data_IF_777261409763
#
_entry.id   IF_777261409763
#
_cell.length_a   1.000
_cell.length_b   1.000
_cell.length_c   1.000
_cell.angle_alpha   90.00
_cell.angle_beta   90.00
_cell.angle_gamma   90.00
#
_symmetry.space_group_name_H-M   'P 1'
#
loop_
_entity.id
_entity.type
_entity.pdbx_description
1 polymer ?
#
# COMPACT_ATOMS: atom_id res chain seq x y z
N UNK A 1 -5.26 9.20 -27.23
CA UNK A 1 -4.60 9.43 -25.98
C UNK A 1 -5.36 9.28 -24.71
N UNK A 2 -5.02 8.10 -24.05
CA UNK A 2 -5.93 7.56 -22.89
C UNK A 2 -5.43 7.91 -22.13
N UNK A 3 -6.66 8.89 -21.11
CA UNK A 3 -6.30 9.83 -19.97
C UNK A 3 -6.87 9.12 -18.49
N UNK A 4 -6.20 8.31 -18.11
CA UNK A 4 -6.53 7.72 -16.54
C UNK A 4 -7.10 8.76 -15.60
N UNK A 5 -7.87 8.65 -15.01
CA UNK A 5 -8.10 9.53 -13.91
C UNK A 5 -8.22 8.85 -12.67
N UNK A 6 -7.27 8.99 -11.26
CA UNK A 6 -7.20 8.48 -10.02
C UNK A 6 -7.60 9.77 -9.65
N UNK A 7 -8.98 10.01 -8.85
CA UNK A 7 -9.73 10.44 -8.16
C UNK A 7 -10.67 10.21 -7.19
N UNK A 8 -10.79 10.75 -5.90
CA UNK A 8 -11.64 10.23 -4.86
C UNK A 8 -12.65 11.49 -4.70
N UNK A 9 -13.00 12.20 -5.65
CA UNK A 9 -13.64 13.48 -6.11
C UNK A 9 -13.89 13.06 -7.42
N UNK A 10 -15.31 12.98 -8.01
CA UNK A 10 -16.16 12.86 -9.21
C UNK A 10 -16.16 13.97 -9.88
N UNK A 11 -16.54 15.09 -8.86
CA UNK A 11 -16.64 16.70 -9.52
C UNK A 11 -15.42 16.80 -10.16
N UNK A 12 -14.45 16.61 -9.71
CA UNK A 12 -12.49 16.67 -10.46
C UNK A 12 -13.08 16.52 -12.13
N UNK A 13 -13.40 15.10 -11.60
CA UNK A 13 -13.67 14.33 -13.18
C UNK A 13 -14.58 14.98 -14.29
N UNK A 14 -15.79 14.83 -13.60
CA UNK A 14 -16.68 15.57 -14.47
C UNK A 14 -15.93 17.23 -14.55
N UNK A 15 -15.17 17.95 -13.80
CA UNK A 15 -14.98 19.56 -14.30
C UNK A 15 -13.89 19.11 -15.64
N UNK A 16 -12.68 18.30 -15.79
CA UNK A 16 -11.77 18.17 -16.31
C UNK A 16 -13.05 17.63 -17.90
N UNK A 17 -13.68 16.45 -17.91
CA UNK A 17 -14.12 15.59 -19.08
C UNK A 17 -15.08 17.20 -19.31
N UNK A 18 -15.83 18.15 -18.79
CA UNK A 18 -16.82 18.98 -19.56
C UNK A 18 -15.50 20.45 -20.49
N UNK A 19 -14.19 20.27 -19.39
CA UNK A 19 -13.43 21.50 -20.16
C UNK A 19 -12.59 20.39 -21.36
N UNK A 20 -12.54 19.08 -21.48
CA UNK A 20 -12.07 18.72 -22.44
C UNK A 20 -12.49 17.52 -22.62
N UNK A 21 -14.06 17.75 -23.51
CA UNK A 21 -14.86 16.87 -24.16
C UNK A 21 -14.22 15.65 -24.99
N UNK A 22 -13.27 15.79 -25.94
CA UNK A 22 -12.74 15.28 -26.86
C UNK A 22 -11.79 14.20 -25.99
N UNK A 23 -10.97 14.31 -25.36
CA UNK A 23 -10.37 13.25 -24.53
C UNK A 23 -10.80 11.99 -24.05
N UNK A 24 -9.85 11.25 -24.53
CA UNK A 24 -10.74 10.11 -23.87
C UNK A 24 -10.27 9.36 -22.23
N UNK A 25 -11.02 9.76 -21.44
CA UNK A 25 -11.34 9.81 -20.07
C UNK A 25 -11.38 8.29 -19.37
N UNK A 26 -10.72 8.20 -18.72
CA UNK A 26 -11.14 6.56 -17.67
C UNK A 26 -11.10 7.18 -15.93
N UNK A 27 -11.94 7.30 -15.30
CA UNK A 27 -11.78 7.06 -13.98
C UNK A 27 -11.54 5.79 -13.28
N UNK A 28 -10.86 5.60 -12.96
CA UNK A 28 -10.25 5.12 -11.61
C UNK A 28 -10.79 4.97 -10.52
N UNK A 29 -11.72 3.96 -9.84
CA UNK A 29 -12.47 4.13 -9.00
C UNK A 29 -11.72 3.52 -7.29
N UNK A 30 -10.57 3.15 -7.95
CA UNK A 30 -9.98 2.46 -6.94
C UNK A 30 -8.39 2.49 -7.57
N UNK A 31 -7.39 2.26 -6.49
CA UNK A 31 -6.19 3.07 -6.80
C UNK A 31 -5.37 1.67 -7.39
N UNK A 32 -5.92 1.08 -6.90
CA UNK A 32 -5.00 -0.25 -7.82
C UNK A 32 -6.13 -1.17 -8.87
N UNK A 33 -6.90 0.07 -9.66
CA UNK A 33 -7.25 -1.01 -10.68
C UNK A 33 -6.61 -0.82 -11.99
N UNK A 34 -6.59 -1.93 -12.71
CA UNK A 34 -5.57 -2.19 -13.88
C UNK A 34 -5.12 -1.05 -14.58
N UNK A 35 -4.18 0.14 -14.01
CA UNK A 35 -3.98 0.66 -14.89
C UNK A 35 -2.65 0.44 -15.84
N UNK A 36 -2.44 -1.01 -15.61
CA UNK A 36 -0.84 -1.62 -16.16
C UNK A 36 -1.61 -2.68 -16.90
N UNK A 37 -2.45 -3.29 -17.54
CA UNK A 37 -2.94 -4.04 -18.74
C UNK A 37 -2.01 -3.79 -19.96
N UNK A 38 -0.89 -4.30 -20.24
CA UNK A 38 0.02 -4.21 -21.40
C UNK A 38 0.71 -2.86 -21.27
N UNK A 39 1.86 -2.58 -21.60
CA UNK A 39 2.85 -1.52 -22.22
C UNK A 39 2.28 -0.69 -23.01
N UNK A 40 1.16 -0.03 -23.17
CA UNK A 40 0.88 0.83 -24.23
C UNK A 40 1.32 2.70 -23.82
N UNK A 41 2.27 2.80 -24.38
CA UNK A 41 2.99 4.20 -24.40
C UNK A 41 2.67 5.31 -24.77
N UNK A 42 0.69 5.49 -24.41
CA UNK A 42 -0.02 6.12 -25.04
C UNK A 42 -0.42 6.25 -23.73
N UNK A 43 -0.25 5.84 -22.73
CA UNK A 43 -1.22 6.36 -21.00
C UNK A 43 -0.96 7.34 -20.33
N UNK A 44 -1.80 8.32 -20.18
CA UNK A 44 -1.68 9.40 -19.10
C UNK A 44 -2.25 9.05 -17.78
N UNK A 45 -1.71 8.90 -16.92
CA UNK A 45 -2.22 9.00 -15.45
C UNK A 45 -2.13 10.34 -14.84
N UNK A 46 -3.73 10.52 -14.50
CA UNK A 46 -3.52 12.14 -13.22
C UNK A 46 -3.45 11.36 -12.39
N UNK A 47 -2.98 12.07 -11.33
CA UNK A 47 -3.35 12.13 -9.81
C UNK A 47 -3.62 13.17 -9.14
N UNK A 48 -5.13 12.92 -8.67
CA UNK A 48 -5.74 14.19 -7.81
C UNK A 48 -4.51 14.23 -6.88
N UNK A 49 -4.01 15.57 -6.40
CA UNK A 49 -3.50 15.79 -4.73
C UNK A 49 -3.85 16.82 -4.28
N UNK A 50 -4.14 17.02 -3.15
CA UNK A 50 -4.05 15.67 -1.81
C UNK A 50 -5.33 14.99 -1.87
N UNK A 51 -5.32 13.96 -1.70
CA UNK A 51 -6.29 12.73 -1.07
C UNK A 51 -6.86 12.63 -0.20
N UNK A 52 -8.34 12.91 0.01
CA UNK A 52 -8.57 12.80 1.38
C UNK A 52 -8.85 11.08 1.49
N UNK A 53 -8.37 10.62 2.66
CA UNK A 53 -8.09 9.03 3.67
C UNK A 53 -8.89 9.28 5.14
N UNK A 54 -9.86 9.09 5.29
CA UNK A 54 -10.35 9.32 6.21
C UNK A 54 -10.87 10.65 7.06
N UNK A 55 -10.02 11.01 7.96
CA UNK A 55 -10.17 12.64 8.28
C UNK A 55 -8.96 13.26 7.83
N UNK A 56 -7.89 12.47 7.44
CA UNK A 56 -6.67 13.43 6.68
C UNK A 56 -6.77 13.52 4.88
N UNK A 57 -5.95 14.43 5.38
CA UNK A 57 -5.26 15.03 3.52
C UNK A 57 -4.24 14.38 3.57
N UNK A 58 -3.69 12.88 2.24
CA UNK A 58 -2.61 12.72 2.24
C UNK A 58 -1.71 12.86 0.69
N UNK A 59 -0.81 12.97 0.83
CA UNK A 59 0.07 13.36 -0.52
C UNK A 59 0.90 12.27 -1.07
N UNK A 60 -0.34 11.22 -1.78
CA UNK A 60 0.46 10.06 -2.36
C UNK A 60 1.34 9.76 -3.82
N UNK A 61 1.57 11.17 -3.92
CA UNK A 61 2.23 11.78 -5.51
C UNK A 61 3.87 10.52 -5.05
N UNK A 62 4.54 10.82 -4.53
CA UNK A 62 5.86 9.48 -4.27
C UNK A 62 5.48 8.38 -4.58
N UNK A 63 4.61 7.59 -3.52
CA UNK A 63 4.68 6.36 -3.88
C UNK A 63 4.10 5.71 -5.09
N UNK A 64 3.48 7.09 -5.88
CA UNK A 64 3.04 6.82 -7.17
C UNK A 64 3.50 7.03 -8.29
N UNK A 65 4.61 8.11 -7.85
CA UNK A 65 5.91 7.84 -8.72
C UNK A 65 6.87 6.97 -9.25
N UNK A 66 6.92 5.95 -7.76
CA UNK A 66 8.10 5.29 -7.50
C UNK A 66 7.57 3.85 -7.80
N UNK A 67 6.41 3.83 -7.68
CA UNK A 67 5.21 2.12 -8.26
C UNK A 67 5.23 2.53 -9.86
N UNK A 68 5.04 3.76 -10.31
CA UNK A 68 4.70 3.55 -11.81
C UNK A 68 6.57 3.46 -12.50
N UNK A 69 7.21 4.12 -12.18
CA UNK A 69 8.73 4.06 -12.29
C UNK A 69 8.88 2.48 -13.17
N UNK A 70 8.42 1.62 -11.37
CA UNK A 70 9.15 0.17 -11.71
C UNK A 70 8.18 -0.71 -12.30
N UNK A 71 6.93 -0.44 -12.93
CA UNK A 71 5.97 -1.12 -13.16
C UNK A 71 5.31 -0.34 -14.21
N UNK A 72 5.75 0.67 -14.73
CA UNK A 72 5.35 1.31 -16.66
C UNK A 72 6.11 2.74 -16.54
N UNK A 73 7.22 2.72 -16.75
CA UNK A 73 8.30 3.57 -16.54
C UNK A 73 7.53 4.50 -17.74
N UNK A 74 7.07 4.65 -18.95
CA UNK A 74 7.30 5.66 -19.71
C UNK A 74 5.49 5.84 -19.67
N UNK A 75 4.25 5.38 -18.82
CA UNK A 75 3.57 6.12 -18.10
C UNK A 75 3.46 7.90 -17.75
N UNK A 76 3.33 8.80 -18.88
CA UNK A 76 2.99 10.03 -18.37
C UNK A 76 2.47 10.00 -17.45
N UNK A 77 2.96 10.72 -15.90
CA UNK A 77 2.55 10.87 -14.51
C UNK A 77 2.46 12.05 -14.34
N UNK A 78 0.94 12.58 -13.98
CA UNK A 78 0.85 14.13 -13.94
C UNK A 78 0.32 14.27 -12.63
N UNK A 79 0.39 15.57 -11.81
CA UNK A 79 -0.32 15.53 -10.41
C UNK A 79 -1.55 17.01 -10.24
N UNK A 80 -2.33 16.46 -10.39
CA UNK A 80 -3.58 17.82 -10.28
C UNK A 80 -4.08 17.88 -9.18
N UNK A 81 -3.89 19.64 -8.67
CA UNK A 81 -4.06 19.79 -7.58
C UNK A 81 -4.61 21.59 -7.91
N UNK A 82 -4.27 22.49 -6.48
CA UNK A 82 -4.78 23.57 -6.51
C UNK A 82 -3.68 24.33 -5.65
N UNK A 83 -2.34 24.53 -5.75
CA UNK A 83 -1.53 24.58 -5.43
C UNK A 83 -0.68 26.05 -5.70
N UNK A 84 -1.45 26.41 -7.34
CA UNK A 84 -0.42 27.57 -7.84
C UNK A 84 0.84 27.33 -8.22
N UNK A 85 1.25 25.99 -8.60
CA UNK A 85 2.50 25.47 -8.67
C UNK A 85 2.97 25.35 -10.89
N UNK A 86 4.20 26.03 -11.05
CA UNK A 86 4.11 25.77 -12.73
C UNK A 86 5.21 24.83 -12.76
N UNK A 87 4.39 23.72 -13.08
CA UNK A 87 5.73 22.13 -13.25
C UNK A 87 4.81 21.72 -14.50
N UNK A 88 5.75 20.65 -15.39
CA UNK A 88 5.75 19.79 -16.22
C UNK A 88 4.41 18.66 -16.06
N UNK A 89 4.62 18.20 -14.81
CA UNK A 89 4.03 17.35 -14.44
C UNK A 89 3.16 17.77 -13.09
N UNK A 90 2.13 18.72 -13.48
CA UNK A 90 1.02 19.48 -12.52
C UNK A 90 0.30 20.12 -13.38
N UNK A 91 -0.61 19.67 -12.99
CA UNK A 91 -2.06 20.18 -13.56
C UNK A 91 -2.51 21.20 -12.50
N UNK A 92 -2.49 22.79 -12.57
CA UNK A 92 -3.51 23.16 -11.64
C UNK A 92 -4.93 23.56 -11.98
N UNK A 93 -5.75 23.18 -11.23
CA UNK A 93 -7.33 23.24 -11.32
C UNK A 93 -8.09 24.57 -10.92
N UNK A 94 -7.08 25.51 -11.10
CA UNK A 94 -7.18 26.68 -10.88
C UNK A 94 -7.09 27.35 -12.01
N UNK A 95 -6.30 26.81 -12.84
CA UNK A 95 -5.42 27.91 -14.12
C UNK A 95 -5.44 26.42 -15.08
N UNK A 96 -6.08 25.65 -15.87
CA UNK A 96 -6.41 24.35 -16.93
C UNK A 96 -5.76 25.11 -18.16
N UNK A 97 -5.23 24.19 -18.60
CA UNK A 97 -4.32 24.85 -19.63
C UNK A 97 -5.56 24.69 -21.49
N UNK A 98 -5.37 25.95 -21.83
CA UNK A 98 -6.09 25.62 -23.29
C UNK A 98 -5.65 24.55 -24.14
N UNK A 99 -4.73 24.05 -23.88
CA UNK A 99 -4.13 23.17 -24.94
C UNK A 99 -3.65 21.81 -23.85
N UNK A 100 -4.55 21.00 -23.79
CA UNK A 100 -4.05 19.72 -22.96
C UNK A 100 -3.39 18.88 -23.36
N UNK A 101 -3.48 18.55 -24.50
CA UNK A 101 -2.41 17.57 -25.26
C UNK A 101 -0.90 18.23 -25.63
N UNK A 102 -0.67 19.62 -25.81
CA UNK A 102 0.27 20.50 -25.74
C UNK A 102 1.10 20.00 -24.65
N UNK A 103 0.56 20.35 -23.32
CA UNK A 103 0.66 20.28 -22.10
C UNK A 103 1.31 18.86 -21.50
N UNK A 104 0.50 17.66 -21.55
CA UNK A 104 0.77 15.96 -22.10
C UNK A 104 1.85 15.90 -22.58
N UNK A 105 1.81 16.35 -24.07
CA UNK A 105 3.41 15.89 -25.01
C UNK A 105 4.68 16.93 -24.63
N UNK A 106 4.53 17.68 -22.87
CA UNK A 106 5.82 18.47 -22.31
C UNK A 106 5.57 17.74 -20.84
N UNK A 107 5.12 16.93 -20.19
CA UNK A 107 4.87 15.76 -19.06
C UNK A 107 5.94 15.18 -19.52
N UNK A 108 6.75 14.65 -18.46
CA UNK A 108 7.50 13.71 -18.05
C UNK A 108 7.40 12.12 -17.74
N UNK A 109 7.45 11.27 -18.37
CA UNK A 109 7.07 10.09 -18.19
C UNK A 109 7.74 9.63 -16.44
N UNK A 110 6.99 8.58 -15.81
CA UNK A 110 7.32 8.24 -14.30
C UNK A 110 8.33 7.62 -13.76
N UNK A 111 9.11 6.92 -14.99
CA UNK A 111 10.32 6.52 -14.84
C UNK A 111 11.95 7.54 -15.11
N UNK A 112 10.99 9.02 -15.40
CA UNK A 112 12.43 9.71 -15.61
C UNK A 112 13.07 10.51 -14.58
N UNK A 113 13.93 11.19 -14.14
CA UNK A 113 14.53 11.93 -12.81
C UNK A 113 13.72 13.22 -12.49
N UNK A 114 12.51 13.20 -11.95
CA UNK A 114 11.90 14.38 -11.40
C UNK A 114 11.37 14.25 -10.31
N UNK A 115 11.00 15.00 -9.30
CA UNK A 115 10.23 15.01 -8.33
C UNK A 115 8.64 15.44 -7.97
N UNK A 116 7.70 14.60 -7.59
CA UNK A 116 6.72 14.81 -7.00
C UNK A 116 6.64 15.99 -6.58
N UNK A 117 5.48 16.86 -6.56
CA UNK A 117 5.42 18.42 -6.29
C UNK A 117 4.20 17.65 -4.70
N UNK A 118 5.41 18.70 -3.84
CA UNK A 118 4.50 18.51 -2.33
C UNK A 118 3.33 19.63 -2.22
N UNK A 119 2.20 18.68 -2.62
CA UNK A 119 0.80 19.87 -1.91
C UNK A 119 0.08 19.87 -0.93
N UNK A 120 1.47 20.20 0.61
CA UNK A 120 1.33 20.65 1.41
C UNK A 120 0.51 19.68 2.62
N UNK A 121 0.50 18.74 1.97
CA UNK A 121 -0.91 17.43 2.86
C UNK A 121 0.40 15.83 3.65
N UNK A 122 -0.63 15.52 4.11
CA UNK A 122 0.45 14.07 5.02
C UNK A 122 1.81 13.52 4.01
N UNK A 123 2.65 13.60 4.04
CA UNK A 123 3.45 12.58 3.27
C UNK A 123 3.21 11.01 3.02
N UNK A 124 2.56 10.27 2.45
CA UNK A 124 2.25 8.85 2.66
C UNK A 124 3.89 8.25 2.20
N UNK A 125 5.22 8.46 1.47
CA UNK A 125 6.26 8.07 2.18
C UNK A 125 6.53 8.00 3.50
N UNK A 126 6.67 9.03 4.77
CA UNK A 126 6.91 9.29 5.45
C UNK A 126 5.50 8.15 6.42
N UNK A 127 4.92 8.50 6.18
CA UNK A 127 3.16 7.43 6.90
C UNK A 127 4.45 6.21 6.40
N UNK A 128 4.51 5.57 5.59
CA UNK A 128 4.26 4.23 4.84
C UNK A 128 6.20 3.40 5.93
N UNK A 129 7.06 4.80 5.83
CA UNK A 129 8.11 4.33 6.53
C UNK A 129 8.00 4.47 7.69
N UNK A 130 7.23 4.90 8.36
CA UNK A 130 6.98 5.10 9.88
C UNK A 130 5.96 3.46 9.87
N UNK A 131 4.90 3.29 9.32
CA UNK A 131 4.63 2.05 9.55
C UNK A 131 5.45 0.74 9.08
N UNK A 132 6.62 0.86 8.64
CA UNK A 132 7.50 -0.10 8.22
C UNK A 132 7.98 -0.11 9.58
N UNK A 133 9.25 0.94 9.84
CA UNK A 133 10.14 1.08 10.77
C UNK A 133 9.83 1.03 12.10
N UNK A 134 8.41 1.19 12.31
CA UNK A 134 7.74 1.23 13.75
C UNK A 134 8.38 2.99 13.76
N UNK A 135 7.93 2.94 15.62
CA UNK A 135 8.26 4.77 16.39
C UNK A 135 9.31 4.08 17.72
N UNK A 136 10.10 3.46 17.07
CA UNK A 136 11.73 3.37 18.16
C UNK A 136 11.34 2.09 18.62
N UNK A 137 10.37 1.46 18.84
CA UNK A 137 10.68 -0.12 19.48
C UNK A 137 10.22 -1.64 18.69
N UNK A 138 9.89 -1.18 16.91
CA UNK A 138 10.20 -2.81 16.08
C UNK A 138 9.72 -2.30 15.10
N UNK A 139 10.15 -3.20 13.50
CA UNK A 139 9.53 -2.96 12.67
C UNK A 139 8.27 -4.07 12.74
N UNK A 140 7.30 -3.78 12.01
CA UNK A 140 6.64 -4.92 11.87
C UNK A 140 6.58 -6.14 11.45
N UNK A 141 7.60 -5.90 10.49
CA UNK A 141 8.03 -7.04 9.89
C UNK A 141 9.31 -8.14 10.51
N UNK A 142 9.66 -7.33 11.77
CA UNK A 142 10.81 -7.48 12.88
C UNK A 142 9.33 -8.33 13.83
N UNK A 143 8.43 -8.16 13.88
CA UNK A 143 7.45 -9.16 14.91
C UNK A 143 6.83 -9.98 14.46
N UNK A 144 6.45 -9.91 13.28
CA UNK A 144 6.16 -11.14 12.32
C UNK A 144 7.22 -12.03 11.95
N UNK A 145 8.64 -11.42 11.92
CA UNK A 145 9.65 -12.81 11.97
C UNK A 145 9.94 -13.24 13.17
N UNK A 146 9.56 -12.86 14.45
CA UNK A 146 9.52 -13.27 15.56
C UNK A 146 8.44 -14.38 15.63
N UNK A 147 7.75 -14.30 15.33
CA UNK A 147 6.12 -15.09 15.09
C UNK A 147 6.66 -16.45 14.42
N UNK A 148 6.92 -15.98 13.05
CA UNK A 148 7.53 -16.88 12.18
C UNK A 148 8.56 -18.04 13.15
N UNK A 149 9.31 -17.33 13.69
CA UNK A 149 10.69 -18.29 14.01
C UNK A 149 10.09 -19.10 15.38
N UNK A 150 9.22 -18.65 16.12
CA UNK A 150 8.68 -19.09 17.54
C UNK A 150 7.31 -20.37 16.90
N UNK A 151 7.07 -20.28 15.37
CA UNK A 151 6.00 -21.32 15.66
C UNK A 151 6.66 -22.21 14.62
N UNK A 152 7.81 -22.06 13.96
CA UNK A 152 8.70 -22.99 13.44
C UNK A 152 9.68 -23.78 14.11
N UNK A 153 10.05 -23.17 15.34
CA UNK A 153 10.95 -23.90 16.70
C UNK A 153 9.84 -24.78 17.05
N UNK A 154 8.89 -23.94 17.51
CA UNK A 154 7.84 -25.10 17.89
C UNK A 154 7.21 -26.67 17.29
N UNK A 155 7.26 -26.30 15.89
CA UNK A 155 7.08 -27.53 14.85
C UNK A 155 8.47 -28.16 15.10
N UNK A 156 9.40 -27.68 14.86
CA UNK A 156 10.69 -28.49 14.52
C UNK A 156 10.73 -29.42 16.04
N UNK A 157 10.59 -29.31 17.21
CA UNK A 157 10.14 -29.45 18.75
C UNK A 157 9.24 -30.34 18.35
N UNK A 158 8.26 -30.68 18.20
CA UNK A 158 7.61 -31.21 17.88
C UNK A 158 7.77 -32.61 17.54
N UNK A 159 7.72 -32.43 15.46
CA UNK A 159 7.98 -33.36 14.54
C UNK A 159 9.36 -33.71 14.91
N UNK A 160 10.38 -33.19 14.85
CA UNK A 160 11.46 -34.09 15.17
C UNK A 160 12.09 -34.36 16.17
N UNK A 161 11.90 -33.73 17.21
CA UNK A 161 12.63 -34.05 18.66
C UNK A 161 11.61 -34.64 19.51
N UNK A 162 10.48 -34.87 19.20
CA UNK A 162 9.35 -35.65 19.47
C UNK A 162 9.13 -35.05 21.21
N UNK A 163 8.99 -34.03 21.42
CA UNK A 163 9.14 -32.95 22.68
C UNK A 163 7.57 -32.79 22.75
N UNK A 164 6.80 -33.14 23.94
CA UNK A 164 5.63 -32.68 24.47
C UNK A 164 5.19 -31.25 24.09
N UNK A 165 3.89 -31.13 23.16
CA UNK A 165 3.36 -30.04 22.73
C UNK A 165 3.07 -29.23 23.55
N UNK A 166 3.25 -29.00 24.91
CA UNK A 166 2.07 -27.95 25.63
C UNK A 166 3.62 -27.18 26.29
N UNK A 167 4.31 -28.27 26.57
CA UNK A 167 6.12 -27.74 27.33
C UNK A 167 6.44 -27.04 26.32
N UNK A 168 6.78 -27.49 24.72
CA UNK A 168 7.05 -26.30 24.33
C UNK A 168 6.36 -25.22 23.89
N UNK A 169 5.27 -25.55 23.71
CA UNK A 169 4.40 -24.49 23.70
C UNK A 169 4.40 -22.77 24.56
N UNK A 170 4.15 -23.62 25.77
CA UNK A 170 4.43 -22.54 26.86
C UNK A 170 5.46 -22.22 27.24
N UNK A 171 6.66 -22.38 26.93
CA UNK A 171 7.96 -21.33 26.41
C UNK A 171 8.13 -20.71 25.33
N UNK A 172 7.71 -21.12 23.97
CA UNK A 172 8.16 -20.83 22.79
C UNK A 172 7.00 -19.96 22.13
N UNK A 173 5.61 -19.85 22.40
CA UNK A 173 4.56 -19.04 21.67
C UNK A 173 3.85 -18.27 23.31
N UNK A 174 4.62 -18.34 24.35
CA UNK A 174 4.16 -17.57 25.73
C UNK A 174 3.85 -16.27 25.09
N UNK A 175 4.57 -15.52 24.42
CA UNK A 175 4.84 -14.24 23.97
C UNK A 175 3.80 -13.77 22.47
N UNK A 176 3.50 -15.09 22.21
CA UNK A 176 3.14 -14.47 20.51
C UNK A 176 1.44 -13.64 20.65
N UNK A 177 0.82 -13.51 21.87
CA UNK A 177 -0.56 -12.94 22.38
C UNK A 177 -0.75 -11.68 22.08
N UNK A 178 1.31 -11.06 22.27
CA UNK A 178 1.32 -9.65 22.39
C UNK A 178 1.89 -9.25 21.36
N UNK A 179 2.76 -9.66 21.06
CA UNK A 179 3.25 -9.82 19.90
C UNK A 179 2.23 -9.49 18.66
N UNK A 180 1.32 -10.22 18.44
CA UNK A 180 0.25 -10.22 17.37
C UNK A 180 -0.53 -9.22 17.70
N UNK A 181 -0.92 -9.12 19.14
CA UNK A 181 -1.78 -7.66 19.42
C UNK A 181 -1.14 -6.03 19.02
N UNK A 182 -0.04 -6.64 18.78
CA UNK A 182 1.56 -5.46 18.22
C UNK A 182 1.05 -4.91 17.26
N UNK A 183 1.28 -6.42 16.14
CA UNK A 183 0.61 -5.89 14.75
C UNK A 183 -0.46 -5.53 14.70
N UNK A 184 -1.73 -6.43 15.26
CA UNK A 184 -2.92 -5.34 14.64
C UNK A 184 -3.34 -4.14 15.61
N UNK A 185 -2.93 -3.55 16.36
CA UNK A 185 -2.78 -2.12 16.62
C UNK A 185 -1.90 -1.28 15.98
N UNK A 186 -1.17 -1.61 15.29
CA UNK A 186 -0.63 -1.23 14.10
C UNK A 186 -0.53 -1.53 13.01
N UNK A 187 -1.47 -2.33 12.50
CA UNK A 187 -2.10 -2.49 11.18
C UNK A 187 -3.90 -1.97 11.49
N UNK A 188 -4.33 -1.64 12.32
CA UNK A 188 -5.99 -0.93 12.40
C UNK A 188 -5.45 0.47 12.23
N UNK A 189 -4.17 1.04 12.80
CA UNK A 189 -3.71 2.51 12.96
C UNK A 189 -3.96 3.06 11.27
N UNK A 190 -2.84 2.39 11.12
CA UNK A 190 -2.48 2.74 9.44
C UNK A 190 -3.64 1.94 8.33
N UNK A 191 -3.99 1.01 8.49
CA UNK A 191 -4.67 0.37 7.25
C UNK A 191 -5.61 0.96 6.83
N UNK A 192 -6.28 2.28 6.97
CA UNK A 192 -7.13 3.23 6.56
C UNK A 192 -6.26 4.06 5.31
N UNK A 193 -5.02 4.38 5.87
CA UNK A 193 -4.01 5.69 5.13
C UNK A 193 -4.02 4.57 3.39
N UNK A 194 -3.82 3.51 3.70
CA UNK A 194 -3.00 2.66 2.21
C UNK A 194 -4.13 2.79 1.18
N UNK A 195 -5.59 3.15 1.15
CA UNK A 195 -6.36 3.00 0.59
C UNK A 195 -6.29 4.40 -1.15
N UNK A 196 -5.23 5.04 -0.38
CA UNK A 196 -4.72 6.00 -1.73
C UNK A 196 -3.28 5.55 -2.02
N UNK A 197 -3.17 4.40 -2.40
CA UNK A 197 -1.81 4.21 -2.85
C UNK A 197 -1.96 2.81 -4.22
N UNK A 198 -1.14 3.08 -5.53
CA UNK A 198 -1.06 1.67 -6.02
C UNK A 198 -1.17 0.60 -5.79
N UNK A 199 -0.45 0.67 -5.12
CA UNK A 199 -0.42 -1.05 -4.60
C UNK A 199 -1.36 -1.38 -3.47
N UNK A 200 -2.50 -0.70 -3.10
CA UNK A 200 -3.31 -1.03 -2.35
C UNK A 200 -3.89 -2.74 -2.03
N UNK A 201 -4.26 -3.08 -2.91
CA UNK A 201 -4.55 -4.44 -3.32
C UNK A 201 -3.45 -5.49 -2.29
N UNK A 202 -2.01 -5.51 -2.36
CA UNK A 202 -1.13 -5.68 -1.24
C UNK A 202 -1.53 -6.02 0.14
N UNK A 203 -1.90 -4.33 0.74
CA UNK A 203 -2.23 -4.43 1.89
C UNK A 203 -3.79 -5.02 2.23
N UNK A 204 -4.49 -5.09 1.19
CA UNK A 204 -6.15 -5.63 1.17
C UNK A 204 -6.21 -7.09 1.27
N UNK A 205 -5.05 -7.89 0.45
CA UNK A 205 -4.71 -9.36 1.11
C UNK A 205 -4.36 -9.57 2.16
N UNK A 206 -3.17 -9.07 2.43
CA UNK A 206 -2.41 -8.73 3.82
C UNK A 206 -3.81 -8.60 4.83
N UNK A 207 -3.99 -7.78 5.02
CA UNK A 207 -5.60 -7.20 5.70
C UNK A 207 -6.39 -8.64 6.00
N UNK A 208 -6.59 -9.25 4.46
CA UNK A 208 -7.67 -10.65 4.74
C UNK A 208 -6.85 -11.92 5.52
N UNK A 209 -5.74 -11.78 5.65
CA UNK A 209 -5.41 -12.73 5.91
C UNK A 209 -4.87 -12.58 7.53
N UNK A 210 -4.44 -11.19 7.99
CA UNK A 210 -4.47 -10.78 9.42
C UNK A 210 -5.97 -11.31 10.18
N UNK A 211 -7.07 -10.45 9.47
CA UNK A 211 -8.69 -10.95 9.91
C UNK A 211 -8.71 -12.29 9.98
N UNK A 212 -8.12 -13.41 9.21
CA UNK A 212 -8.43 -14.99 9.28
C UNK A 212 -7.86 -15.36 10.40
N UNK A 213 -6.00 -14.75 10.85
CA UNK A 213 -5.42 -14.99 12.39
C UNK A 213 -5.72 -14.70 13.15
N UNK A 214 -6.59 -13.87 13.64
CA UNK A 214 -7.06 -13.07 14.64
C UNK A 214 -8.11 -14.31 15.46
N UNK A 215 -8.44 -15.42 15.30
CA UNK A 215 -9.08 -16.24 16.47
C UNK A 215 -7.61 -16.99 16.80
N UNK A 216 -6.61 -17.59 16.15
CA UNK A 216 -5.38 -18.19 16.67
C UNK A 216 -5.10 -17.36 18.16
N UNK A 217 -4.97 -16.31 18.14
CA UNK A 217 -4.39 -15.26 19.00
C UNK A 217 -5.52 -14.39 19.63
N UNK A 218 -6.40 -14.62 19.85
CA UNK A 218 -7.30 -14.26 20.82
C UNK A 218 -7.53 -15.33 22.07
N UNK A 219 -6.99 -16.57 22.00
CA UNK A 219 -7.00 -17.81 22.87
C UNK A 219 -6.13 -17.51 23.96
N UNK A 220 -6.65 -17.43 25.42
CA UNK A 220 -6.06 -17.16 26.18
C UNK A 220 -4.99 -18.42 26.59
N UNK A 221 -4.78 -19.38 25.66
CA UNK A 221 -4.07 -20.52 25.74
C UNK A 221 -3.88 -21.55 24.74
N UNK A 222 -2.31 -21.95 24.10
CA UNK A 222 -2.24 -22.40 22.83
C UNK A 222 -2.92 -24.08 23.01
N UNK A 223 -3.32 -24.64 24.25
CA UNK A 223 -3.21 -26.11 24.63
C UNK A 223 -4.08 -26.81 23.32
N UNK A 224 -4.95 -26.45 22.60
CA UNK A 224 -5.68 -27.26 21.32
C UNK A 224 -5.64 -27.05 19.73
N UNK A 225 -4.17 -26.20 19.96
CA UNK A 225 -3.60 -26.39 18.78
C UNK A 225 -2.68 -27.67 18.23
N UNK A 226 -3.28 -28.63 17.58
CA UNK A 226 -2.41 -29.04 16.89
C UNK A 226 -0.90 -28.66 15.71
N UNK A 227 -0.59 -29.76 15.15
CA UNK A 227 0.56 -29.31 13.99
C UNK A 227 0.03 -28.75 12.80
N UNK A 228 -1.17 -28.97 12.48
CA UNK A 228 -1.52 -29.01 11.44
C UNK A 228 -2.57 -26.77 11.54
N UNK A 229 -3.01 -26.95 12.43
CA UNK A 229 -2.80 -25.28 13.07
C UNK A 229 -1.82 -24.51 12.80
N UNK A 230 -0.43 -25.09 13.58
CA UNK A 230 0.62 -24.39 13.46
C UNK A 230 1.11 -24.16 11.88
N UNK A 231 1.29 -25.20 11.35
CA UNK A 231 1.71 -25.16 9.82
C UNK A 231 0.72 -24.08 9.39
N UNK A 232 -0.30 -23.87 9.37
CA UNK A 232 -1.85 -23.05 8.37
C UNK A 232 -0.97 -21.57 9.27
N UNK A 233 -0.96 -21.26 10.43
CA UNK A 233 -0.59 -19.76 10.94
C UNK A 233 0.86 -19.86 10.38
N UNK A 234 1.58 -20.12 10.33
CA UNK A 234 3.33 -20.46 9.79
C UNK A 234 2.87 -19.65 8.44
N UNK A 235 2.30 -20.51 7.60
CA UNK A 235 2.51 -20.76 6.13
C UNK A 235 1.68 -18.91 5.98
N UNK A 236 0.29 -18.63 6.63
CA UNK A 236 -0.13 -17.75 6.67
C UNK A 236 0.67 -16.41 6.68
N UNK A 237 1.54 -16.16 7.87
CA UNK A 237 2.48 -15.33 8.00
C UNK A 237 3.66 -15.41 7.50
N UNK A 238 4.03 -16.48 6.59
CA UNK A 238 4.73 -16.28 5.32
C UNK A 238 4.45 -15.24 4.34
N UNK A 239 2.93 -15.63 4.19
CA UNK A 239 2.31 -15.09 3.19
C UNK A 239 2.40 -13.61 3.29
N UNK A 240 1.25 -13.18 4.76
CA UNK A 240 1.54 -11.97 5.13
C UNK A 240 2.82 -11.08 4.70
N UNK A 241 3.74 -11.75 5.20
CA UNK A 241 5.66 -10.78 5.15
C UNK A 241 6.01 -10.90 3.41
N UNK A 242 5.69 -11.41 2.73
CA UNK A 242 5.61 -11.38 1.10
C UNK A 242 4.88 -10.52 0.48
N UNK A 243 3.63 -10.18 1.31
CA UNK A 243 2.79 -9.32 0.67
C UNK A 243 3.44 -8.08 1.38
N UNK A 244 3.56 -7.93 2.33
CA UNK A 244 4.53 -6.59 3.13
C UNK A 244 5.68 -6.48 2.36
N UNK A 245 6.67 -7.15 2.09
CA UNK A 245 8.09 -6.92 1.25
C UNK A 245 7.83 -6.86 0.09
N UNK A 246 6.80 -6.89 -0.86
CA UNK A 246 6.64 -6.23 -2.17
C UNK A 246 6.24 -4.98 -1.60
N UNK A 247 5.26 -5.21 -0.66
CA UNK A 247 5.22 -3.56 -0.82
C UNK A 247 5.81 -2.52 0.01
N UNK A 248 6.94 -2.74 0.49
CA UNK A 248 7.88 -2.01 1.29
C UNK A 248 9.04 -1.67 0.12
N UNK A 249 9.31 -2.75 -0.90
CA UNK A 249 9.51 -2.25 -2.36
C UNK A 249 9.51 -1.04 -2.83
N UNK A 250 8.37 -0.31 -2.88
CA UNK A 250 7.71 0.88 -3.21
C UNK A 250 8.00 2.04 -2.50
N UNK A 251 8.74 1.77 -0.66
CA UNK A 251 8.63 3.51 0.02
C UNK A 251 10.34 3.43 0.07
#
# INVERSE_FOLDING_TARGET
MQILIYSSDAQIVEGLIRRYPNEQWVWLQQANEPVLGEADDSKVLVLRSPVQVGSILASPERPWKKYLANQAPNTIFIIAGFAGIQHRNYLDLLDLPEDLESFVRQALPAGQNWEPINTGAADMTEKLKNFFSGHGNESIMDILSRIQRALKMTMDAVKTQNRNFQEVADFLLADLPEQWQTVESRWQRYFFLFNCLPFFDLFEKSNILIQNLKPYFEQENFTHWGIAELELVYETIVSIKELMSKASSYV
#
